data_IF_647090390936
#
_entry.id   IF_647090390936
#
_cell.length_a   1.000
_cell.length_b   1.000
_cell.length_c   1.000
_cell.angle_alpha   90.00
_cell.angle_beta   90.00
_cell.angle_gamma   90.00
#
_symmetry.space_group_name_H-M   'P 1'
#
loop_
_entity.id
_entity.type
_entity.pdbx_description
1 polymer ?
#
# COMPACT_ATOMS: atom_id res chain seq x y z
N UNK A 1 11.91 -9.74 -7.91
CA UNK A 1 11.28 -11.04 -6.63
C UNK A 1 9.86 -10.74 -7.51
N UNK A 2 9.24 -11.48 -6.70
CA UNK A 2 7.57 -11.71 -6.92
C UNK A 2 7.09 -11.33 -5.93
N UNK A 3 6.13 -10.67 -5.61
CA UNK A 3 5.12 -10.09 -4.39
C UNK A 3 3.80 -11.41 -4.83
N UNK A 4 3.31 -12.49 -3.87
CA UNK A 4 2.13 -12.62 -3.93
C UNK A 4 1.49 -12.70 -2.27
N UNK A 5 0.12 -13.07 -2.75
CA UNK A 5 -0.68 -13.49 -1.42
C UNK A 5 -1.38 -14.68 -1.64
N UNK A 6 -1.72 -15.35 -0.56
CA UNK A 6 -2.00 -16.68 -0.64
C UNK A 6 -3.39 -16.32 -0.76
N UNK A 7 -4.37 -15.55 -0.42
CA UNK A 7 -5.92 -15.89 -0.83
C UNK A 7 -6.16 -13.78 -0.80
N UNK A 8 -7.47 -13.90 -1.13
CA UNK A 8 -8.12 -12.71 -1.97
C UNK A 8 -8.10 -11.86 -0.14
N UNK A 9 -8.54 -12.39 1.17
CA UNK A 9 -8.57 -12.11 2.31
C UNK A 9 -7.80 -11.19 2.86
N UNK A 10 -6.18 -11.71 2.75
CA UNK A 10 -4.65 -11.43 2.82
C UNK A 10 -4.40 -10.26 2.03
N UNK A 11 -4.94 -9.93 1.03
CA UNK A 11 -4.27 -9.39 0.06
C UNK A 11 -5.38 -7.71 0.28
N UNK A 12 -6.25 -8.55 0.84
CA UNK A 12 -7.98 -7.25 1.18
C UNK A 12 -7.49 -6.62 2.43
N UNK A 13 -6.67 -7.63 3.42
CA UNK A 13 -5.96 -6.81 4.36
C UNK A 13 -4.86 -5.53 4.06
N UNK A 14 -3.93 -6.19 3.60
CA UNK A 14 -2.75 -5.88 2.41
C UNK A 14 -3.14 -4.50 2.16
N UNK A 15 -4.46 -4.23 1.16
CA UNK A 15 -4.42 -3.11 0.72
C UNK A 15 -5.01 -2.09 1.63
N UNK A 16 -5.98 -2.52 2.75
CA UNK A 16 -6.58 -1.70 4.13
C UNK A 16 -5.29 -0.97 4.97
N UNK A 17 -4.11 -2.01 4.66
CA UNK A 17 -2.77 -1.45 5.65
C UNK A 17 -2.56 0.00 4.70
N UNK A 18 -2.17 -0.55 3.19
CA UNK A 18 -1.56 0.48 2.55
C UNK A 18 -2.35 1.86 2.59
N UNK A 19 -4.34 1.81 1.95
CA UNK A 19 -4.71 2.45 2.64
C UNK A 19 -4.87 3.56 3.94
N UNK A 20 -4.42 2.57 5.37
CA UNK A 20 -4.23 3.77 6.45
C UNK A 20 -3.01 4.44 6.31
N UNK A 21 -1.90 3.74 5.52
CA UNK A 21 -0.44 4.53 5.06
C UNK A 21 -0.93 5.45 4.67
N UNK A 22 -1.06 5.50 3.36
CA UNK A 22 -1.13 6.29 2.27
C UNK A 22 -2.18 7.70 3.04
N UNK A 23 -3.02 7.09 3.51
CA UNK A 23 -3.77 8.62 4.26
C UNK A 23 -3.12 9.71 5.05
N UNK A 24 -1.90 8.71 5.71
CA UNK A 24 -1.12 9.55 6.56
C UNK A 24 0.11 10.38 5.59
N UNK A 25 0.48 9.41 4.39
CA UNK A 25 1.41 10.24 3.28
C UNK A 25 0.65 11.56 2.74
N UNK A 26 -0.54 11.69 2.27
CA UNK A 26 -1.54 12.49 1.67
C UNK A 26 -1.81 13.57 3.12
N UNK A 27 -1.34 13.51 4.29
CA UNK A 27 -1.49 14.40 4.93
C UNK A 27 -0.29 15.20 5.21
N UNK A 28 0.74 14.49 4.97
CA UNK A 28 2.49 14.91 4.79
C UNK A 28 2.91 15.73 3.55
N UNK A 29 1.56 15.34 2.60
CA UNK A 29 1.94 16.37 1.24
C UNK A 29 0.77 17.08 1.02
N UNK A 30 0.02 17.23 1.93
CA UNK A 30 -0.97 18.19 1.73
C UNK A 30 -1.88 18.82 0.84
N UNK A 31 -1.76 17.29 -0.16
CA UNK A 31 -2.75 17.01 -1.40
C UNK A 31 -2.73 15.90 -1.65
N UNK A 32 -3.81 14.98 -2.49
CA UNK A 32 -4.06 13.72 -3.16
C UNK A 32 -2.66 13.18 -4.05
N UNK A 33 -2.43 12.53 -3.72
CA UNK A 33 -0.87 11.22 -4.42
C UNK A 33 -2.02 11.48 -5.64
N UNK A 34 -1.39 11.82 -6.78
CA UNK A 34 -2.00 11.76 -8.44
C UNK A 34 -1.09 10.11 -8.52
N UNK A 35 -0.12 9.57 -7.85
CA UNK A 35 0.59 8.38 -8.13
C UNK A 35 0.45 7.82 -7.34
N UNK A 36 -1.03 7.47 -6.36
CA UNK A 36 -0.98 6.53 -5.20
C UNK A 36 -0.99 4.91 -5.88
N UNK A 37 -1.21 4.29 -7.41
CA UNK A 37 -0.94 3.14 -7.78
C UNK A 37 0.15 2.71 -7.15
N UNK A 38 1.31 4.04 -7.64
CA UNK A 38 2.80 3.40 -7.41
C UNK A 38 3.14 3.37 -5.99
N UNK A 39 2.81 4.56 -5.27
CA UNK A 39 2.98 4.13 -3.96
C UNK A 39 2.47 3.17 -3.63
N UNK A 40 1.14 2.60 -3.86
CA UNK A 40 0.41 1.25 -2.90
C UNK A 40 1.88 0.10 -3.13
N UNK A 41 1.95 -0.05 -4.80
CA UNK A 41 2.93 -1.15 -5.05
C UNK A 41 4.05 -1.07 -4.34
N UNK A 42 4.53 -0.05 -4.58
CA UNK A 42 5.69 -0.06 -3.39
C UNK A 42 5.57 -0.21 -1.94
N UNK A 43 5.01 0.30 -1.32
CA UNK A 43 4.39 0.09 0.02
C UNK A 43 3.75 -1.75 0.36
N UNK A 44 3.11 -2.04 -0.67
CA UNK A 44 2.89 -4.19 -0.26
C UNK A 44 4.12 -4.39 -0.33
N UNK A 45 5.06 -4.11 -1.69
CA UNK A 45 5.96 -4.82 -1.18
C UNK A 45 6.88 -4.94 -0.18
N UNK A 46 7.52 -3.44 0.24
CA UNK A 46 7.96 -3.52 1.26
C UNK A 46 7.89 -4.21 2.59
N UNK A 47 6.39 -4.24 2.52
CA UNK A 47 5.31 -4.65 4.14
C UNK A 47 5.47 -6.08 3.89
N UNK A 48 5.99 -6.81 2.50
CA UNK A 48 5.88 -8.19 2.06
C UNK A 48 7.31 -9.11 2.98
N UNK A 49 8.39 -7.83 2.80
CA UNK A 49 9.61 -8.26 2.56
C UNK A 49 10.26 -8.61 4.74
N UNK A 50 8.94 -6.95 5.42
CA UNK A 50 9.64 -7.30 6.64
C UNK A 50 8.47 -8.82 7.23
#
# INVERSE_FOLDING_TARGET
MSTSYENAAELAEALRRAAAAHGEHEKQLGHEDADWPSWYAEYMVEEKRN
#
